data_IF_107767775554
#
_entry.id   IF_107767775554
#
_cell.length_a   1.000
_cell.length_b   1.000
_cell.length_c   1.000
_cell.angle_alpha   90.00
_cell.angle_beta   90.00
_cell.angle_gamma   90.00
#
_symmetry.space_group_name_H-M   'P 1'
#
loop_
_entity.id
_entity.type
_entity.pdbx_description
1 polymer ?
#
# COMPACT_ATOMS: atom_id res chain seq x y z
N UNK A 1 -1.78 26.22 -66.26
CA UNK A 1 -1.87 27.23 -65.24
C UNK A 1 -1.81 25.34 -64.40
N UNK A 2 -1.02 24.88 -63.50
CA UNK A 2 -0.63 23.89 -62.69
C UNK A 2 -1.31 24.34 -61.17
N UNK A 3 -2.35 23.60 -60.67
CA UNK A 3 -2.73 23.75 -59.45
C UNK A 3 -1.69 23.07 -58.48
N UNK A 4 -1.13 23.73 -57.76
CA UNK A 4 -0.45 23.45 -56.39
C UNK A 4 -1.57 23.12 -55.25
N UNK A 5 -1.75 21.62 -54.97
CA UNK A 5 -2.57 21.38 -54.03
C UNK A 5 -1.42 21.43 -52.72
N UNK A 6 -1.68 21.92 -51.47
CA UNK A 6 -0.84 21.95 -50.24
C UNK A 6 -1.41 20.94 -49.60
N UNK A 7 -0.22 19.75 -49.34
CA UNK A 7 -0.49 18.76 -48.79
C UNK A 7 -0.68 19.24 -47.34
N UNK A 8 -1.54 19.26 -46.60
CA UNK A 8 -1.56 19.41 -44.88
C UNK A 8 -1.05 18.09 -44.55
N UNK A 9 0.27 18.12 -43.65
CA UNK A 9 0.76 16.80 -42.68
C UNK A 9 0.12 17.23 -41.63
N UNK A 10 -0.79 16.71 -41.13
CA UNK A 10 -1.58 16.94 -39.80
C UNK A 10 -0.34 16.05 -38.85
N UNK A 11 0.47 16.72 -37.98
CA UNK A 11 1.78 16.33 -37.41
C UNK A 11 0.13 15.22 -35.83
N UNK A 12 -0.10 14.30 -36.13
CA UNK A 12 -0.49 13.09 -34.89
C UNK A 12 0.28 12.92 -34.21
N UNK A 13 1.01 13.76 -33.39
CA UNK A 13 1.51 13.93 -31.85
C UNK A 13 0.60 12.71 -31.07
N UNK A 14 0.79 11.55 -31.52
CA UNK A 14 1.08 10.62 -30.48
C UNK A 14 1.10 11.10 -29.28
N UNK A 15 1.04 10.97 -28.71
CA UNK A 15 1.11 11.54 -26.91
C UNK A 15 1.31 9.44 -26.68
N UNK A 16 2.45 9.30 -26.87
CA UNK A 16 3.01 8.35 -26.11
C UNK A 16 3.23 8.61 -24.69
N UNK A 17 1.98 7.79 -23.88
CA UNK A 17 1.94 7.35 -22.61
C UNK A 17 2.85 6.31 -22.27
N UNK A 18 4.27 6.96 -22.21
CA UNK A 18 5.49 6.14 -21.73
C UNK A 18 4.78 5.83 -20.65
N UNK A 19 4.40 4.40 -20.13
CA UNK A 19 3.93 4.15 -18.57
C UNK A 19 5.24 4.53 -17.99
N UNK A 20 5.01 5.23 -17.56
CA UNK A 20 5.87 6.34 -16.42
C UNK A 20 6.13 5.78 -14.73
N UNK A 21 6.62 4.54 -14.89
CA UNK A 21 7.03 3.44 -14.00
C UNK A 21 8.03 4.84 -12.81
N UNK A 22 7.26 5.19 -11.92
CA UNK A 22 7.98 5.90 -10.45
C UNK A 22 6.85 5.55 -9.50
N UNK A 23 7.55 5.37 -8.32
CA UNK A 23 7.01 5.50 -6.84
C UNK A 23 6.60 6.81 -6.42
N UNK A 24 7.54 7.84 -6.94
CA UNK A 24 7.31 8.99 -6.24
C UNK A 24 7.19 10.02 -7.25
N UNK A 25 6.20 10.64 -6.63
CA UNK A 25 4.93 12.03 -7.72
C UNK A 25 5.02 13.43 -6.95
N UNK A 26 5.48 14.53 -7.89
CA UNK A 26 5.29 15.64 -7.62
C UNK A 26 3.72 15.65 -8.13
N UNK A 27 2.72 16.94 -7.12
CA UNK A 27 1.69 17.32 -7.22
C UNK A 27 1.73 18.23 -7.18
N UNK A 28 1.41 19.11 -8.53
CA UNK A 28 1.05 20.68 -8.07
C UNK A 28 0.10 21.32 -9.53
N UNK A 29 -0.43 22.68 -9.87
CA UNK A 29 -0.81 23.06 -10.23
C UNK A 29 -2.24 23.62 -9.57
N UNK A 30 -3.99 23.74 -9.79
CA UNK A 30 -4.78 24.70 -9.36
C UNK A 30 -4.06 25.41 -8.14
N UNK A 31 -3.48 26.56 -8.88
CA UNK A 31 -3.12 27.23 -7.64
C UNK A 31 -2.24 26.89 -6.59
N UNK A 32 -1.63 25.79 -6.16
CA UNK A 32 -1.00 25.19 -5.51
C UNK A 32 0.31 25.84 -5.37
N UNK A 33 0.91 26.54 -4.55
CA UNK A 33 2.39 27.51 -4.07
C UNK A 33 3.59 26.77 -4.31
N UNK A 34 3.70 25.70 -3.25
CA UNK A 34 4.44 24.52 -3.22
C UNK A 34 3.75 23.45 -3.59
N UNK A 35 5.11 22.70 -4.39
CA UNK A 35 4.29 21.03 -5.10
C UNK A 35 3.97 20.39 -3.50
N UNK A 36 3.34 19.13 -3.71
CA UNK A 36 3.47 18.18 -2.39
C UNK A 36 3.71 16.72 -3.09
N UNK A 37 3.84 16.08 -2.31
CA UNK A 37 4.81 14.54 -3.24
C UNK A 37 3.79 13.51 -2.76
N UNK A 38 3.44 12.55 -3.90
CA UNK A 38 2.82 11.36 -3.14
C UNK A 38 3.80 9.45 -3.38
N UNK A 39 3.86 9.27 -2.66
CA UNK A 39 5.02 7.93 -2.46
C UNK A 39 4.42 6.83 -2.16
N UNK A 40 4.85 6.08 -3.10
CA UNK A 40 4.60 4.43 -2.82
C UNK A 40 4.99 3.54 -1.95
N UNK A 41 4.23 3.31 -0.22
CA UNK A 41 5.16 2.53 -0.01
C UNK A 41 4.69 0.89 -0.24
N UNK A 42 5.40 0.21 0.80
CA UNK A 42 5.16 -1.40 0.96
C UNK A 42 5.64 -1.69 2.34
N UNK A 43 4.27 -2.36 2.53
CA UNK A 43 4.15 -2.52 4.62
C UNK A 43 4.55 -4.25 4.91
N UNK A 44 6.07 -4.43 3.89
CA UNK A 44 6.39 -5.47 4.56
C UNK A 44 8.30 -4.82 5.23
N UNK A 45 8.56 -6.00 6.84
CA UNK A 45 9.77 -5.74 7.42
C UNK A 45 11.23 -5.76 6.95
N UNK A 46 11.08 -5.78 5.16
CA UNK A 46 12.69 -6.10 4.66
C UNK A 46 13.01 -5.33 4.24
N UNK A 47 14.33 -5.23 4.66
CA UNK A 47 15.27 -4.14 4.81
C UNK A 47 16.15 -3.92 3.30
N UNK A 48 15.62 -4.71 2.29
CA UNK A 48 15.62 -4.23 0.52
C UNK A 48 14.62 -3.07 0.34
N UNK A 49 13.52 -3.11 0.74
CA UNK A 49 12.12 -2.01 0.52
C UNK A 49 12.95 -0.32 1.41
N UNK A 50 13.65 -0.52 2.75
CA UNK A 50 14.40 0.88 2.61
C UNK A 50 15.24 1.75 1.97
N UNK A 51 15.80 1.28 0.46
CA UNK A 51 16.57 2.05 -0.40
C UNK A 51 15.71 2.57 -1.21
N UNK A 52 15.17 4.14 -0.63
CA UNK A 52 14.89 5.07 -0.72
C UNK A 52 15.41 5.90 -2.27
N UNK A 53 14.77 6.00 -3.33
CA UNK A 53 15.48 7.35 -4.04
C UNK A 53 15.86 8.52 -2.99
N UNK A 54 17.04 8.50 -3.91
CA UNK A 54 17.67 9.97 -2.77
C UNK A 54 16.37 11.24 -2.72
N UNK A 55 16.41 11.37 -3.66
CA UNK A 55 14.95 12.09 -4.07
C UNK A 55 13.65 11.99 -3.31
N UNK A 56 13.26 10.51 -3.03
CA UNK A 56 12.20 10.48 -1.89
C UNK A 56 12.61 11.20 -0.57
N UNK A 57 13.55 10.75 -0.14
CA UNK A 57 14.15 11.62 1.32
C UNK A 57 14.55 13.00 1.27
N UNK A 58 14.97 13.42 0.65
CA UNK A 58 14.88 14.57 0.08
C UNK A 58 13.21 15.39 0.43
N UNK A 59 12.36 14.68 -0.41
CA UNK A 59 11.18 15.50 -0.80
C UNK A 59 10.42 15.74 0.64
N UNK A 60 10.23 14.32 1.34
CA UNK A 60 10.00 13.67 2.49
C UNK A 60 10.86 15.25 3.70
N UNK A 61 12.11 15.43 3.84
CA UNK A 61 13.04 15.97 4.54
C UNK A 61 12.18 17.51 4.42
N UNK A 62 12.12 17.96 3.02
CA UNK A 62 11.59 19.34 2.92
C UNK A 62 10.22 19.61 3.27
N UNK A 63 9.45 18.52 3.27
CA UNK A 63 7.91 18.74 3.18
C UNK A 63 7.51 18.81 4.93
N UNK A 64 6.81 19.88 4.98
CA UNK A 64 6.31 20.13 6.87
C UNK A 64 5.51 19.37 7.11
N UNK A 65 4.46 18.54 6.66
CA UNK A 65 3.44 17.54 6.81
C UNK A 65 3.58 15.83 6.19
N UNK A 66 3.72 14.85 6.95
CA UNK A 66 3.48 13.95 6.75
C UNK A 66 2.80 13.17 6.44
N UNK A 67 1.34 12.72 5.58
CA UNK A 67 0.61 12.26 5.18
C UNK A 67 0.78 10.75 5.18
N UNK A 68 -0.16 10.11 5.93
CA UNK A 68 0.07 8.34 5.71
C UNK A 68 -1.45 7.81 5.64
N UNK A 69 -1.98 6.75 5.28
CA UNK A 69 -3.08 6.04 5.28
C UNK A 69 -3.58 6.51 6.72
N UNK A 70 -3.12 5.91 7.87
CA UNK A 70 -3.39 6.05 8.96
C UNK A 70 -2.49 6.04 9.88
N UNK A 71 -1.96 7.23 10.78
CA UNK A 71 -1.42 7.47 12.13
C UNK A 71 -1.62 6.71 13.49
N UNK A 72 -0.60 5.95 13.18
CA UNK A 72 -0.75 4.59 14.45
C UNK A 72 -0.59 5.54 15.82
N UNK A 73 -1.42 5.70 17.05
CA UNK A 73 -1.19 5.65 17.98
C UNK A 73 -1.18 4.80 19.08
N UNK A 74 0.08 4.20 18.67
CA UNK A 74 1.16 3.45 19.75
C UNK A 74 0.38 3.04 21.32
N UNK A 75 -0.01 4.10 21.44
CA UNK A 75 -0.79 4.66 22.94
C UNK A 75 -2.11 4.07 23.20
N UNK A 76 -2.91 3.94 22.55
CA UNK A 76 -3.64 3.37 22.48
C UNK A 76 -4.31 2.17 22.05
N UNK A 77 -3.32 1.09 22.42
CA UNK A 77 -3.38 0.10 22.64
C UNK A 77 -5.13 -0.99 22.37
N UNK A 78 -6.04 -0.33 22.63
CA UNK A 78 -7.11 -0.63 22.71
C UNK A 78 -7.50 -1.06 21.37
N UNK A 79 -7.64 0.63 20.58
CA UNK A 79 -7.52 0.69 19.21
C UNK A 79 -6.75 -0.15 18.33
N UNK A 80 -5.55 -0.44 18.54
CA UNK A 80 -4.66 -1.50 17.71
C UNK A 80 -5.24 -3.31 17.85
N UNK A 81 -6.04 -3.80 19.18
CA UNK A 81 -6.40 -4.55 19.39
C UNK A 81 -7.41 -5.12 18.77
N UNK A 82 -8.46 -4.08 18.70
CA UNK A 82 -10.45 -4.02 18.08
C UNK A 82 -9.99 -4.05 16.66
N UNK A 83 -8.63 -3.56 16.21
CA UNK A 83 -8.73 -3.47 14.69
C UNK A 83 -8.19 -4.90 14.29
N UNK A 84 -7.74 -5.58 15.21
CA UNK A 84 -7.24 -6.93 14.46
C UNK A 84 -8.35 -8.39 15.04
N UNK A 85 -8.32 -7.98 16.00
CA UNK A 85 -9.61 -9.22 17.14
C UNK A 85 -10.33 -9.61 16.34
N UNK A 86 -11.34 -10.72 16.43
CA UNK A 86 -12.88 -10.99 16.13
C UNK A 86 -13.25 -10.68 17.58
N UNK A 87 -14.67 -10.12 17.66
CA UNK A 87 -15.09 -9.97 18.71
C UNK A 87 -16.52 -10.94 18.74
N UNK A 88 -16.74 -11.71 18.41
CA UNK A 88 -17.76 -12.84 17.82
C UNK A 88 -17.00 -14.30 17.98
N UNK A 89 -17.46 -14.74 19.26
CA UNK A 89 -16.68 -16.26 19.81
C UNK A 89 -17.11 -17.51 18.22
N UNK A 90 -17.88 -17.18 17.60
CA UNK A 90 -19.02 -18.06 17.12
C UNK A 90 -17.65 -17.99 15.22
N UNK A 91 -17.25 -16.75 15.10
CA UNK A 91 -16.35 -16.95 14.46
C UNK A 91 -14.81 -16.64 14.21
N UNK A 92 -14.44 -17.36 15.99
CA UNK A 92 -12.95 -17.98 16.33
C UNK A 92 -12.79 -19.15 15.11
N UNK A 93 -10.90 -18.97 14.99
CA UNK A 93 -10.95 -19.92 13.71
C UNK A 93 -11.08 -22.02 14.15
N UNK A 94 -11.15 -21.90 15.70
CA UNK A 94 -11.53 -23.26 15.76
C UNK A 94 -13.05 -23.27 16.01
N UNK A 95 -14.04 -22.32 15.54
CA UNK A 95 -15.35 -22.87 15.01
C UNK A 95 -15.47 -22.57 14.14
N UNK A 96 -14.97 -21.81 12.75
CA UNK A 96 -14.54 -21.75 11.53
C UNK A 96 -14.11 -22.92 10.85
N UNK A 97 -12.95 -23.66 11.18
CA UNK A 97 -12.41 -24.35 10.51
C UNK A 97 -12.48 -26.07 10.60
N UNK A 98 -11.94 -26.72 9.56
CA UNK A 98 -12.08 -27.96 10.16
C UNK A 98 -11.16 -28.33 11.29
N UNK A 99 -11.00 -29.39 12.28
CA UNK A 99 -10.17 -29.84 12.81
C UNK A 99 -8.56 -30.21 12.04
N UNK A 100 -8.75 -30.80 11.02
CA UNK A 100 -7.30 -30.63 9.92
C UNK A 100 -6.85 -29.18 9.43
N UNK A 101 -7.75 -28.33 9.29
CA UNK A 101 -7.51 -27.36 8.87
C UNK A 101 -6.74 -26.28 10.02
N UNK A 102 -7.91 -26.50 10.54
CA UNK A 102 -6.84 -25.53 12.37
C UNK A 102 -5.76 -25.78 12.64
N UNK A 103 -5.20 -27.17 12.42
CA UNK A 103 -3.84 -27.48 12.97
C UNK A 103 -3.02 -27.59 11.62
N UNK A 104 -2.98 -27.16 10.68
CA UNK A 104 -2.56 -26.82 9.20
C UNK A 104 -2.68 -25.29 9.70
N UNK A 105 -3.25 -24.38 9.85
CA UNK A 105 -2.90 -23.05 10.31
C UNK A 105 -2.34 -22.81 11.64
N UNK A 106 -2.48 -23.71 12.72
CA UNK A 106 -1.99 -23.44 13.76
C UNK A 106 0.16 -23.98 13.49
N UNK A 107 0.22 -25.15 12.63
CA UNK A 107 1.25 -24.94 12.52
C UNK A 107 2.04 -23.79 11.22
N UNK A 108 1.21 -23.38 10.79
CA UNK A 108 1.68 -21.88 9.87
C UNK A 108 2.04 -20.75 10.65
N UNK A 109 1.37 -20.57 11.42
CA UNK A 109 1.23 -19.34 12.21
C UNK A 109 2.66 -19.90 13.52
N UNK A 110 2.70 -21.09 14.10
CA UNK A 110 3.76 -21.19 14.79
C UNK A 110 4.98 -20.95 13.82
N UNK A 111 5.62 -21.36 12.67
CA UNK A 111 6.55 -21.53 12.26
C UNK A 111 6.68 -20.04 11.56
N UNK A 112 5.73 -19.09 11.00
CA UNK A 112 6.28 -17.65 10.71
C UNK A 112 5.63 -16.63 11.58
N UNK A 113 4.79 -16.79 12.58
CA UNK A 113 4.29 -15.38 13.00
C UNK A 113 5.10 -15.64 14.77
N UNK A 114 4.90 -14.65 15.36
CA UNK A 114 5.83 -14.33 16.35
C UNK A 114 5.07 -14.90 17.48
N UNK A 115 4.96 -15.18 18.82
CA UNK A 115 4.83 -15.88 20.19
C UNK A 115 3.44 -15.21 20.18
N UNK A 116 3.05 -13.65 20.48
CA UNK A 116 2.08 -13.35 20.92
C UNK A 116 0.82 -13.56 19.79
N UNK A 117 1.56 -13.80 18.38
CA UNK A 117 -0.04 -13.98 17.54
C UNK A 117 -0.70 -15.54 17.29
N UNK A 118 0.67 -15.86 17.85
CA UNK A 118 0.40 -17.91 17.92
C UNK A 118 -0.51 -17.64 19.16
N UNK A 119 -0.70 -17.20 19.95
CA UNK A 119 -1.48 -17.47 21.41
C UNK A 119 -2.92 -16.49 21.07
N UNK A 120 -2.87 -15.49 20.43
CA UNK A 120 -3.83 -15.13 20.15
C UNK A 120 -4.49 -15.38 18.01
N UNK A 121 -3.88 -16.58 18.33
CA UNK A 121 -4.54 -16.60 15.96
C UNK A 121 -5.72 -17.21 16.16
N UNK A 122 -6.60 -17.98 17.28
CA UNK A 122 -7.72 -18.15 17.35
C UNK A 122 -8.68 -16.87 17.00
N UNK A 123 -8.14 -16.18 17.62
CA UNK A 123 -9.27 -14.84 17.59
C UNK A 123 -8.49 -13.58 16.98
N UNK A 124 -7.82 -13.99 16.22
CA UNK A 124 -7.17 -12.97 14.84
C UNK A 124 -8.07 -13.18 13.64
N UNK A 125 -8.55 -12.24 12.60
CA UNK A 125 -8.98 -12.30 11.58
C UNK A 125 -8.73 -12.95 10.51
N UNK A 126 -9.47 -13.91 10.10
CA UNK A 126 -8.42 -15.23 9.32
C UNK A 126 -7.62 -14.18 7.66
N UNK A 127 -8.17 -13.27 7.18
CA UNK A 127 -7.75 -12.43 6.22
C UNK A 127 -6.18 -11.72 6.38
N UNK A 128 -6.19 -11.24 8.15
CA UNK A 128 -4.82 -10.48 8.88
C UNK A 128 -3.86 -11.96 9.53
N UNK A 129 -4.21 -12.49 9.87
CA UNK A 129 -3.25 -13.54 9.64
C UNK A 129 -2.91 -14.86 8.55
N UNK A 130 -3.73 -14.34 7.38
CA UNK A 130 -2.80 -14.74 6.30
C UNK A 130 -1.72 -13.81 5.96
N UNK A 131 -2.39 -12.70 6.02
CA UNK A 131 -1.46 -11.19 5.71
C UNK A 131 0.18 -11.49 6.63
N UNK A 132 -0.40 -12.14 7.80
CA UNK A 132 0.74 -12.49 8.69
C UNK A 132 1.99 -13.37 8.63
N UNK A 133 1.03 -14.82 8.00
CA UNK A 133 1.85 -15.92 7.66
C UNK A 133 2.66 -15.42 6.49
N UNK A 134 2.15 -14.74 5.40
CA UNK A 134 2.65 -14.11 4.39
C UNK A 134 4.08 -13.28 4.45
N UNK A 135 4.11 -12.22 5.42
CA UNK A 135 5.08 -11.79 5.89
C UNK A 135 6.44 -12.42 6.35
N UNK A 136 5.68 -12.96 7.59
CA UNK A 136 6.73 -13.53 8.17
C UNK A 136 7.34 -14.70 7.61
N UNK A 137 7.39 -15.55 6.18
CA UNK A 137 8.17 -16.20 5.08
C UNK A 137 9.19 -14.63 4.64
N UNK A 138 8.79 -13.87 4.68
CA UNK A 138 9.98 -12.50 4.21
C UNK A 138 11.25 -12.77 5.53
N UNK A 139 11.99 -12.06 4.75
CA UNK A 139 13.58 -11.27 5.74
C UNK A 139 13.26 -10.96 7.27
N UNK A 140 12.23 -10.15 7.55
CA UNK A 140 11.68 -9.23 8.58
C UNK A 140 13.17 -9.08 9.54
N UNK A 141 13.99 -8.38 8.79
CA UNK A 141 15.12 -7.67 9.35
C UNK A 141 15.14 -6.34 10.10
N UNK A 142 13.96 -5.42 9.46
CA UNK A 142 14.01 -4.24 10.17
C UNK A 142 12.42 -4.37 11.05
N UNK A 143 12.84 -3.66 11.95
CA UNK A 143 11.92 -3.37 13.26
C UNK A 143 10.47 -2.99 12.93
N UNK A 144 10.10 -2.42 12.28
CA UNK A 144 9.46 -1.21 11.76
C UNK A 144 8.35 -1.52 9.67
N UNK A 145 7.93 -1.52 9.50
CA UNK A 145 7.66 -1.68 7.89
C UNK A 145 7.93 0.23 7.57
N UNK A 146 7.88 0.51 6.51
CA UNK A 146 8.52 1.63 5.93
C UNK A 146 7.46 2.77 6.30
N UNK A 147 6.16 2.79 6.59
CA UNK A 147 5.21 4.10 6.44
C UNK A 147 5.17 4.16 8.09
N UNK A 148 5.13 3.01 8.90
CA UNK A 148 5.74 3.40 10.23
C UNK A 148 6.76 3.77 11.05
N UNK A 149 8.09 3.53 9.95
CA UNK A 149 9.69 4.30 10.04
C UNK A 149 9.26 5.87 9.62
N UNK A 150 8.32 5.62 8.54
CA UNK A 150 8.14 7.00 8.48
C UNK A 150 7.46 8.16 9.17
N UNK A 151 6.55 7.36 10.42
CA UNK A 151 6.03 8.20 10.79
C UNK A 151 7.10 8.95 12.25
N UNK A 152 7.76 7.42 12.50
CA UNK A 152 8.87 7.93 14.30
C UNK A 152 9.50 8.97 13.38
N UNK A 153 10.16 9.10 12.18
CA UNK A 153 11.06 10.14 11.83
C UNK A 153 10.30 11.26 11.41
N UNK A 154 9.52 11.28 11.02
CA UNK A 154 8.63 12.96 11.03
C UNK A 154 8.22 13.24 12.06
N UNK A 155 7.81 12.49 13.24
CA UNK A 155 8.01 12.55 14.89
C UNK A 155 8.98 13.37 15.37
N UNK A 156 10.46 12.61 15.36
CA UNK A 156 11.61 13.23 15.67
C UNK A 156 11.61 14.53 14.84
N UNK A 157 11.49 14.93 13.77
CA UNK A 157 12.00 16.18 12.70
C UNK A 157 10.74 16.87 13.20
N UNK A 158 9.82 16.49 14.38
CA UNK A 158 8.55 18.10 14.39
C UNK A 158 7.59 17.91 13.33
N UNK A 159 7.90 17.14 12.31
CA UNK A 159 6.26 17.60 11.29
C UNK A 159 4.79 17.30 11.78
N UNK A 160 4.00 17.95 11.17
CA UNK A 160 2.86 17.64 11.19
C UNK A 160 2.58 16.09 10.60
N UNK A 161 1.75 15.30 11.44
CA UNK A 161 1.54 14.23 11.14
C UNK A 161 -0.17 14.34 10.42
N UNK A 162 -0.62 13.70 9.76
CA UNK A 162 -1.87 13.99 8.94
C UNK A 162 -2.70 12.18 8.57
N UNK A 163 -3.60 11.88 9.45
CA UNK A 163 -4.46 10.57 8.65
C UNK A 163 -5.53 10.86 7.41
N UNK A 164 -5.19 10.37 6.46
CA UNK A 164 -6.10 10.06 5.01
C UNK A 164 -7.25 9.32 5.59
N UNK A 165 -7.14 8.51 6.23
CA UNK A 165 -8.12 7.87 6.99
C UNK A 165 -8.03 7.48 8.64
N UNK A 166 -9.53 6.85 8.95
CA UNK A 166 -9.16 5.96 10.57
C UNK A 166 -8.83 5.12 10.39
N UNK A 167 -8.28 4.69 11.31
CA UNK A 167 -8.00 2.88 11.64
C UNK A 167 -9.53 1.99 11.40
N UNK A 168 -10.40 2.66 12.34
CA UNK A 168 -11.64 2.22 12.37
C UNK A 168 -12.65 1.72 10.68
N UNK A 169 -12.14 2.95 9.82
CA UNK A 169 -12.31 2.56 8.90
C UNK A 169 -11.70 2.03 8.24
N UNK A 170 -10.64 1.75 8.50
CA UNK A 170 -9.53 0.22 7.54
C UNK A 170 -10.27 -1.35 8.16
N UNK A 171 -10.24 -1.09 8.89
CA UNK A 171 -11.03 -2.13 9.85
C UNK A 171 -12.42 -2.67 9.26
N UNK A 172 -13.06 -1.21 9.15
CA UNK A 172 -14.48 -1.84 8.67
C UNK A 172 -14.73 -2.36 7.36
N UNK A 173 -13.78 -1.75 6.58
CA UNK A 173 -13.09 -2.13 5.17
C UNK A 173 -13.61 -4.18 5.54
N UNK A 174 -12.40 -4.83 6.06
CA UNK A 174 -12.12 -6.21 6.24
C UNK A 174 -13.49 -6.58 6.68
N UNK A 175 -14.60 -6.54 7.89
CA UNK A 175 -15.41 -6.83 7.98
C UNK A 175 -16.51 -6.75 6.92
N UNK A 176 -16.49 -6.26 5.41
CA UNK A 176 -17.22 -6.40 4.21
C UNK A 176 -16.87 -7.34 3.58
N UNK A 177 -15.80 -8.39 3.86
CA UNK A 177 -14.86 -9.51 2.78
C UNK A 177 -15.70 -10.52 4.05
N UNK A 178 -16.64 -11.37 2.79
CA UNK A 178 -17.64 -12.41 3.83
C UNK A 178 -16.42 -13.55 4.36
N UNK A 179 -16.86 -13.57 5.62
CA UNK A 179 -15.79 -14.95 6.38
C UNK A 179 -15.25 -15.78 5.83
N UNK A 180 -16.34 -16.25 5.04
CA UNK A 180 -15.91 -17.83 3.74
C UNK A 180 -14.96 -17.68 3.05
N UNK A 181 -15.16 -16.45 2.16
CA UNK A 181 -13.82 -15.53 1.96
C UNK A 181 -12.58 -15.51 2.57
N UNK A 182 -12.79 -14.82 3.83
CA UNK A 182 -11.67 -15.09 4.50
C UNK A 182 -11.12 -16.05 4.88
N UNK A 183 -11.48 -16.88 5.33
CA UNK A 183 -11.15 -18.00 5.38
C UNK A 183 -10.49 -19.00 4.05
N UNK A 184 -11.10 -18.91 2.52
CA UNK A 184 -10.43 -19.39 1.91
C UNK A 184 -9.29 -18.89 1.83
N UNK A 185 -8.96 -17.47 1.73
CA UNK A 185 -8.13 -16.96 1.51
C UNK A 185 -6.72 -17.50 2.80
N UNK A 186 -7.51 -17.90 3.78
CA UNK A 186 -6.41 -17.86 4.90
C UNK A 186 -5.63 -18.99 4.46
N UNK A 187 -6.79 -20.56 4.54
CA UNK A 187 -6.12 -21.83 3.82
C UNK A 187 -5.30 -21.64 2.53
N UNK A 188 -5.52 -21.18 1.64
CA UNK A 188 -4.83 -20.92 0.33
C UNK A 188 -3.41 -20.18 0.93
N UNK A 189 -3.12 -19.20 1.32
CA UNK A 189 -1.85 -18.72 1.69
C UNK A 189 -0.93 -19.83 2.76
N UNK A 190 -1.80 -20.28 3.60
CA UNK A 190 -1.20 -21.95 4.33
C UNK A 190 -0.81 -23.04 3.13
N UNK A 191 -1.75 -23.29 2.24
CA UNK A 191 -1.15 -24.46 1.42
C UNK A 191 -0.53 -23.61 0.49
N UNK A 192 0.03 -22.22 -0.22
CA UNK A 192 0.18 -21.87 -1.30
C UNK A 192 1.88 -21.51 -0.84
N UNK A 193 2.13 -21.40 0.65
CA UNK A 193 3.42 -20.88 1.27
C UNK A 193 4.73 -20.78 0.17
N UNK A 194 5.13 -21.26 -0.12
CA UNK A 194 6.22 -21.47 -1.26
C UNK A 194 5.94 -20.31 -2.12
N UNK A 195 4.71 -20.57 -3.51
CA UNK A 195 4.36 -19.88 -4.26
C UNK A 195 4.13 -18.47 -3.97
N UNK A 196 3.41 -18.09 -2.58
CA UNK A 196 3.40 -16.84 -2.04
C UNK A 196 4.59 -16.53 -1.33
N UNK A 197 5.59 -16.62 -1.34
CA UNK A 197 7.09 -16.44 -1.05
C UNK A 197 7.78 -15.98 -2.12
N UNK A 198 7.48 -16.67 -2.88
CA UNK A 198 7.90 -16.30 -4.45
C UNK A 198 7.37 -15.28 -5.44
N UNK A 199 6.18 -15.11 -4.67
CA UNK A 199 5.31 -13.70 -4.96
C UNK A 199 5.56 -12.51 -4.68
N UNK A 200 5.56 -12.67 -3.46
CA UNK A 200 6.40 -11.65 -2.44
C UNK A 200 7.75 -11.13 -3.06
N UNK A 201 8.75 -12.10 -2.88
CA UNK A 201 10.06 -11.60 -3.42
C UNK A 201 9.98 -11.08 -4.91
N UNK A 202 9.07 -11.26 -5.72
CA UNK A 202 9.04 -10.43 -7.28
C UNK A 202 8.70 -9.57 -7.24
N UNK A 203 7.34 -9.30 -5.92
CA UNK A 203 6.66 -8.01 -6.26
C UNK A 203 8.12 -6.67 -5.32
N UNK A 204 8.93 -7.31 -4.61
CA UNK A 204 9.72 -6.93 -3.81
C UNK A 204 10.79 -6.59 -5.26
N UNK A 205 11.63 -7.00 -5.92
CA UNK A 205 11.96 -6.33 -7.04
C UNK A 205 11.27 -5.37 -7.63
N UNK A 206 10.05 -5.87 -8.22
CA UNK A 206 9.09 -4.73 -9.37
C UNK A 206 9.21 -3.28 -8.45
N UNK A 207 8.87 -3.25 -7.40
CA UNK A 207 9.07 -2.54 -6.02
C UNK A 207 10.49 -1.53 -6.30
N UNK A 208 11.47 -2.48 -6.08
CA UNK A 208 13.39 -1.95 -6.13
C UNK A 208 13.36 -1.19 -7.81
N UNK A 209 12.38 -1.59 -8.84
CA UNK A 209 12.54 -1.21 -10.02
C UNK A 209 11.27 -0.01 -10.60
N UNK A 210 10.93 0.58 -8.81
CA UNK A 210 10.16 1.19 -9.29
C UNK A 210 8.90 0.90 -10.46
N UNK A 211 8.58 -0.54 -11.25
CA UNK A 211 7.03 -0.64 -11.65
C UNK A 211 6.26 -0.83 -11.07
N UNK A 212 5.78 0.43 -11.44
CA UNK A 212 4.28 0.74 -10.54
C UNK A 212 3.07 -0.38 -11.40
N UNK A 213 3.77 -0.42 -12.86
CA UNK A 213 2.45 -1.23 -13.63
C UNK A 213 2.90 -2.90 -13.20
N UNK A 214 3.60 -3.49 -12.84
CA UNK A 214 3.89 -4.81 -12.77
C UNK A 214 3.52 -4.96 -11.86
N UNK A 215 3.56 -4.15 -10.35
CA UNK A 215 2.88 -4.14 -8.99
C UNK A 215 1.20 -4.57 -9.06
N UNK A 216 0.72 -3.51 -9.67
CA UNK A 216 -0.55 -3.77 -9.64
C UNK A 216 -1.01 -5.15 -10.53
N UNK A 217 -0.46 -5.27 -11.48
CA UNK A 217 -0.98 -6.86 -12.45
C UNK A 217 -0.78 -7.99 -11.52
N UNK A 218 0.43 -8.12 -10.84
CA UNK A 218 0.87 -8.61 -9.98
C UNK A 218 -0.40 -9.19 -8.68
N UNK A 219 -1.03 -7.55 -8.18
CA UNK A 219 -2.07 -7.82 -7.02
C UNK A 219 -3.77 -8.43 -7.50
N UNK A 220 -3.81 -8.35 -8.99
CA UNK A 220 -4.76 -8.82 -10.03
C UNK A 220 -4.41 -10.14 -9.95
N UNK A 221 -4.03 -10.65 -9.71
CA UNK A 221 -3.09 -12.58 -9.61
C UNK A 221 -4.02 -13.31 -8.52
N UNK A 222 -4.78 -12.43 -7.46
CA UNK A 222 -5.52 -13.84 -6.39
C UNK A 222 -6.99 -14.43 -7.00
N UNK A 223 -7.31 -14.74 -6.26
CA UNK A 223 -8.62 -14.89 -6.85
C UNK A 223 -9.91 -14.37 -7.27
N UNK A 224 -10.52 -15.28 -8.66
CA UNK A 224 -11.57 -13.95 -8.88
C UNK A 224 -12.03 -13.38 -8.44
N UNK A 225 -12.85 -13.80 -6.94
CA UNK A 225 -14.14 -13.54 -6.41
C UNK A 225 -13.56 -12.48 -5.13
N UNK A 226 -12.40 -12.56 -4.68
CA UNK A 226 -11.39 -11.70 -3.77
C UNK A 226 -10.66 -11.28 -4.36
N UNK A 227 -10.39 -10.88 -5.87
CA UNK A 227 -9.67 -9.72 -6.54
C UNK A 227 -10.82 -8.52 -6.93
N UNK A 228 -12.07 -8.76 -7.18
CA UNK A 228 -13.26 -7.82 -6.92
C UNK A 228 -13.43 -7.61 -5.77
N UNK A 229 -13.28 -8.08 -4.46
CA UNK A 229 -13.93 -7.47 -3.21
C UNK A 229 -12.57 -6.46 -2.95
N UNK A 230 -11.02 -7.26 -3.66
CA UNK A 230 -9.96 -6.51 -3.16
C UNK A 230 -9.96 -5.00 -3.76
N UNK A 231 -10.31 -5.49 -5.44
CA UNK A 231 -10.01 -3.82 -6.11
C UNK A 231 -11.57 -2.83 -5.72
N UNK A 232 -12.43 -2.97 -5.33
CA UNK A 232 -13.50 -2.22 -5.39
C UNK A 232 -13.68 -2.25 -3.25
N UNK A 233 -13.51 -2.41 -2.58
CA UNK A 233 -13.25 -2.51 -1.25
C UNK A 233 -11.91 -1.88 -0.76
N UNK A 234 -11.37 -2.69 -0.70
CA UNK A 234 -9.74 -2.39 -0.20
C UNK A 234 -8.89 -1.42 -1.13
N UNK A 235 -9.19 -1.04 -2.41
CA UNK A 235 -8.35 -0.56 -2.91
C UNK A 235 -9.13 1.10 -3.27
N UNK A 236 -10.61 1.23 -4.37
CA UNK A 236 -11.07 1.46 -5.40
C UNK A 236 -11.69 2.84 -4.28
N UNK A 237 -12.46 1.97 -3.25
CA UNK A 237 -13.33 3.12 -2.13
C UNK A 237 -12.21 4.15 -1.48
N UNK A 238 -11.29 2.95 -1.22
CA UNK A 238 -10.53 3.83 0.01
C UNK A 238 -9.68 5.01 -0.98
N UNK A 239 -9.19 4.31 -2.17
CA UNK A 239 -8.80 5.35 -3.16
C UNK A 239 -9.52 7.11 -3.13
N UNK A 240 -10.68 7.15 -3.36
CA UNK A 240 -11.29 8.33 -3.43
C UNK A 240 -11.38 8.95 -1.89
N UNK A 241 -12.00 7.84 -0.81
CA UNK A 241 -11.07 8.86 0.29
C UNK A 241 -10.09 9.50 0.79
N UNK A 242 -9.10 8.79 0.47
CA UNK A 242 -7.63 9.16 0.57
C UNK A 242 -7.46 10.47 -0.22
N UNK A 243 -7.81 10.39 -1.18
CA UNK A 243 -8.10 11.84 -2.15
C UNK A 243 -8.70 12.61 -1.75
N UNK A 244 -9.83 12.95 -1.04
CA UNK A 244 -10.76 13.98 -0.42
C UNK A 244 -9.88 14.13 1.09
N UNK A 245 -8.68 13.26 1.79
CA UNK A 245 -7.72 13.83 2.51
C UNK A 245 -7.23 14.57 2.22
N UNK A 246 -6.58 14.17 1.22
CA UNK A 246 -4.82 14.93 0.20
C UNK A 246 -5.60 15.98 -0.24
N UNK A 247 -6.83 16.10 -0.61
CA UNK A 247 -7.32 17.68 -1.23
C UNK A 247 -7.37 18.62 -0.09
N UNK A 248 -7.52 18.23 0.92
CA UNK A 248 -7.50 19.16 2.75
C UNK A 248 -6.19 19.85 2.60
N UNK A 249 -5.08 18.78 2.26
CA UNK A 249 -3.43 19.66 2.33
C UNK A 249 -3.07 19.95 1.46
N UNK A 250 -3.70 19.87 -0.15
CA UNK A 250 -3.12 20.50 -1.40
C UNK A 250 -3.03 22.31 -1.19
N UNK A 251 -3.88 22.86 -0.44
CA UNK A 251 -3.97 24.32 -0.59
C UNK A 251 -3.06 24.97 -0.13
N UNK A 252 -2.24 24.19 0.89
CA UNK A 252 -0.89 24.69 1.80
C UNK A 252 0.45 24.76 1.77
N UNK A 253 0.35 22.94 0.15
CA UNK A 253 1.06 22.83 -0.36
C UNK A 253 2.00 22.31 0.46
N UNK A 254 3.21 21.30 0.14
CA UNK A 254 4.25 21.24 0.80
C UNK A 254 3.83 19.74 1.79
N UNK A 255 3.67 18.85 1.39
CA UNK A 255 3.20 17.99 2.22
C UNK A 255 3.34 16.58 1.46
N UNK A 256 4.13 15.80 2.24
CA UNK A 256 4.89 13.91 1.64
C UNK A 256 3.79 13.26 1.89
N UNK A 257 3.06 12.32 1.03
CA UNK A 257 1.89 12.05 0.90
C UNK A 257 1.96 10.03 0.61
N UNK A 258 2.34 9.61 2.17
CA UNK A 258 2.78 8.17 1.93
C UNK A 258 1.57 6.87 1.88
N UNK A 259 1.32 6.18 0.68
CA UNK A 259 0.61 5.27 0.94
C UNK A 259 0.55 4.24 0.42
N UNK A 260 0.26 3.12 0.37
CA UNK A 260 0.45 1.49 -0.47
C UNK A 260 0.44 1.62 -1.87
N UNK A 261 1.88 1.00 -2.59
CA UNK A 261 2.01 1.72 -4.06
C UNK A 261 0.68 0.59 -5.01
N UNK A 262 0.14 -0.16 -4.56
CA UNK A 262 -1.25 -0.69 -4.66
C UNK A 262 -2.24 0.66 -5.06
N UNK A 263 -2.29 1.33 -4.21
CA UNK A 263 -3.52 2.93 -4.82
C UNK A 263 -2.91 3.88 -5.63
N UNK A 264 -1.75 3.71 -5.99
CA UNK A 264 -1.35 4.76 -7.27
C UNK A 264 -1.63 4.64 -8.30
N UNK A 265 -1.43 3.30 -8.85
CA UNK A 265 -1.49 3.29 -10.19
C UNK A 265 -3.33 2.73 -10.64
N UNK A 266 -3.04 2.75 -12.29
CA UNK A 266 -5.12 2.12 -12.73
C UNK A 266 -5.75 3.34 -12.65
N UNK A 267 -6.94 3.30 -13.39
CA UNK A 267 -8.12 3.97 -13.55
C UNK A 267 -8.71 4.53 -12.58
N UNK A 268 -8.19 3.92 -11.19
CA UNK A 268 -9.05 4.92 -10.16
C UNK A 268 -8.37 5.07 -9.32
N UNK A 269 -6.72 4.29 -9.55
CA UNK A 269 -5.71 4.92 -8.65
C UNK A 269 -5.47 6.48 -8.17
N UNK A 270 -5.34 6.80 -6.86
CA UNK A 270 -4.56 8.26 -6.96
C UNK A 270 -4.55 8.69 -7.53
N UNK A 271 -3.50 8.36 -8.33
CA UNK A 271 -2.40 9.28 -9.40
C UNK A 271 -3.90 9.73 -10.80
N UNK A 272 -4.46 8.60 -10.89
CA UNK A 272 -5.55 9.45 -12.17
C UNK A 272 -6.59 10.25 -11.63
N UNK A 273 -7.40 9.52 -10.01
CA UNK A 273 -8.32 10.73 -9.58
C UNK A 273 -7.53 12.05 -9.56
N UNK A 274 -6.61 12.31 -8.95
CA UNK A 274 -5.66 13.67 -8.89
C UNK A 274 -5.98 14.53 -10.00
N UNK A 275 -5.31 13.86 -10.92
CA UNK A 275 -5.37 14.35 -12.78
C UNK A 275 -6.97 14.55 -12.95
N UNK A 276 -7.69 13.91 -12.88
CA UNK A 276 -8.95 13.91 -13.31
C UNK A 276 -9.63 14.80 -12.91
N UNK A 277 -9.36 15.06 -11.80
CA UNK A 277 -10.18 16.89 -10.74
C UNK A 277 -8.98 18.16 -11.22
N UNK A 278 -8.04 18.15 -12.13
CA UNK A 278 -6.89 18.54 -13.47
C UNK A 278 -5.84 18.97 -12.14
N UNK A 279 -5.51 18.61 -11.26
CA UNK A 279 -4.18 18.65 -10.61
C UNK A 279 -3.23 17.95 -11.84
N UNK A 280 -2.15 18.49 -11.50
CA UNK A 280 -0.65 18.26 -12.91
C UNK A 280 -0.25 17.20 -11.33
N UNK A 281 0.15 15.53 -12.41
CA UNK A 281 0.70 14.64 -11.12
C UNK A 281 1.68 14.13 -12.53
N UNK A 282 3.28 14.74 -11.53
CA UNK A 282 4.30 13.88 -12.81
C UNK A 282 5.38 13.11 -11.87
N UNK A 283 5.92 12.13 -12.85
CA UNK A 283 6.64 10.87 -11.48
C UNK A 283 7.97 11.54 -11.52
N UNK A 284 8.33 11.72 -10.44
CA UNK A 284 9.46 12.08 -10.12
C UNK A 284 10.84 11.12 -9.79
N UNK A 285 11.65 10.84 -10.91
CA UNK A 285 12.74 10.11 -11.21
C UNK A 285 13.81 10.02 -10.65
N UNK A 286 14.43 9.21 -9.76
CA UNK A 286 15.70 9.01 -9.08
C UNK A 286 15.83 7.45 -9.48
N UNK A 287 17.36 6.79 -9.58
CA UNK A 287 18.11 5.62 -8.93
C UNK A 287 17.60 5.69 -7.42
N UNK A 288 17.54 4.53 -6.95
CA UNK A 288 18.00 3.77 -5.49
C UNK A 288 19.62 4.05 -5.10
N UNK A 289 20.25 4.75 -4.49
CA UNK A 289 21.47 4.68 -4.21
C UNK A 289 21.59 4.15 -2.73
N UNK A 290 22.51 3.08 -2.34
CA UNK A 290 22.23 2.27 -1.16
C UNK A 290 22.47 2.85 -0.07
N UNK A 291 21.48 2.67 0.76
CA UNK A 291 21.41 3.18 1.99
C UNK A 291 23.00 2.62 2.67
N UNK A 292 23.03 4.13 3.73
CA UNK A 292 24.01 4.23 3.74
C UNK A 292 23.28 3.97 5.29
N UNK A 293 24.16 2.30 5.66
CA UNK A 293 23.67 1.74 6.81
C UNK A 293 23.49 2.74 8.24
N UNK A 294 22.64 3.23 8.95
CA UNK A 294 22.03 3.98 9.42
C UNK A 294 22.20 3.13 10.92
N UNK A 295 23.54 3.40 11.96
CA UNK A 295 23.50 2.67 13.14
C UNK A 295 23.06 2.95 13.98
#
# INVERSE_FOLDING_TARGET
MKNYFPLLFLFFVSSLFAQQNSLLWEISGKGINKPSYLFGTMHLRDSRLFCFPDSAQQKLESCNVLALEVVVDFKDKKELMNAILIKDESQYLSQILSEQDYKKVKKAVKENCDVLTFFMMDKVRPLMLAASIMEGQMKNDVKYPMDIQFQFDAQKQGKRLYSLESAASQIAVLDKIPLDIQKQELLSAVDNMKQNKVLLDSMIQMYLRQDLTGLQQTSDGMTAEFDSLWQTELLDKRNVIMVNGIHTLLPNGNAFVAIGAAHLGGENGIIELLRKEGYVVRPVFSTCSQLRARD
#
